data_IF_926736549702
#
_entry.id   IF_926736549702
#
_cell.length_a   1.000
_cell.length_b   1.000
_cell.length_c   1.000
_cell.angle_alpha   90.00
_cell.angle_beta   90.00
_cell.angle_gamma   90.00
#
_symmetry.space_group_name_H-M   'P 1'
#
loop_
_entity.id
_entity.type
_entity.pdbx_description
1 polymer ?
#
# COMPACT_ATOMS: atom_id res chain seq x y z
N UNK A 1 9.01 -2.00 -33.28
CA UNK A 1 8.13 -1.17 -32.58
C UNK A 1 8.26 -1.90 -30.96
N UNK A 2 8.40 -0.60 -30.28
CA UNK A 2 9.40 -0.62 -28.98
C UNK A 2 7.82 -1.71 -28.06
N UNK A 3 7.94 -2.55 -27.22
CA UNK A 3 7.04 -2.88 -26.34
C UNK A 3 6.47 -2.16 -25.47
N UNK A 4 5.62 -1.23 -25.60
CA UNK A 4 4.58 -0.78 -24.64
C UNK A 4 4.47 -1.67 -23.22
N UNK A 5 5.00 -2.26 -22.42
CA UNK A 5 4.27 -2.93 -21.07
C UNK A 5 3.36 -1.79 -20.55
N UNK A 6 2.06 -1.53 -21.25
CA UNK A 6 1.12 -1.08 -20.81
C UNK A 6 0.31 -1.84 -19.49
N UNK A 7 0.67 -1.03 -18.45
CA UNK A 7 -0.31 -1.67 -17.35
C UNK A 7 -1.72 -1.45 -17.50
N UNK A 8 -2.29 -2.13 -18.61
CA UNK A 8 -3.83 -2.48 -19.05
C UNK A 8 -4.57 -2.11 -17.91
N UNK A 9 -5.77 -0.93 -17.75
CA UNK A 9 -6.78 -0.97 -16.95
C UNK A 9 -7.56 -2.22 -16.59
N UNK A 10 -6.89 -2.91 -15.59
CA UNK A 10 -7.59 -4.54 -14.92
C UNK A 10 -6.40 -5.23 -14.72
N UNK A 11 -5.15 -5.24 -14.55
CA UNK A 11 -4.02 -5.98 -13.82
C UNK A 11 -4.05 -4.88 -12.84
N UNK A 12 -4.18 -6.39 -11.71
CA UNK A 12 -4.23 -6.12 -9.89
C UNK A 12 -2.78 -5.80 -9.90
N UNK A 13 -2.25 -4.51 -9.60
CA UNK A 13 -1.37 -4.21 -8.67
C UNK A 13 -1.50 -4.10 -6.99
N UNK A 14 -0.35 -5.12 -6.95
CA UNK A 14 -0.06 -5.35 -5.48
C UNK A 14 1.01 -4.40 -4.68
N UNK A 15 -0.11 -3.82 -3.88
CA UNK A 15 1.00 -3.18 -2.78
C UNK A 15 1.67 -3.92 -1.53
N UNK A 16 2.79 -3.44 -0.98
CA UNK A 16 3.22 -4.69 -0.22
C UNK A 16 4.08 -2.98 1.08
N UNK A 17 3.54 -2.98 2.33
CA UNK A 17 3.56 -2.17 2.79
C UNK A 17 4.40 -2.37 3.99
N UNK A 18 5.78 -2.43 3.93
CA UNK A 18 6.20 -3.19 5.39
C UNK A 18 6.80 -2.21 6.68
N UNK A 19 6.02 -2.98 7.86
CA UNK A 19 6.65 -1.83 9.10
C UNK A 19 7.02 -2.57 9.93
N UNK A 20 8.39 -2.06 10.27
CA UNK A 20 9.36 -2.54 11.11
C UNK A 20 9.40 -1.74 12.97
N UNK A 21 8.54 -2.62 13.37
CA UNK A 21 8.82 -2.59 14.59
C UNK A 21 10.50 -2.12 15.55
N UNK A 22 10.57 -0.47 16.10
CA UNK A 22 12.34 -0.57 16.38
C UNK A 22 12.60 -1.18 17.66
N UNK A 23 11.53 -1.75 18.50
CA UNK A 23 11.92 -2.56 19.39
C UNK A 23 10.76 -3.77 20.08
N UNK A 24 11.11 -4.46 20.44
CA UNK A 24 9.71 -5.29 20.32
C UNK A 24 9.37 -6.60 19.03
N UNK A 25 7.97 -7.09 20.20
CA UNK A 25 7.04 -7.69 19.02
C UNK A 25 6.64 -7.59 18.09
N UNK A 26 6.23 -8.32 17.05
CA UNK A 26 6.20 -8.10 15.48
C UNK A 26 4.80 -7.42 15.88
N UNK A 27 5.07 -5.77 15.01
CA UNK A 27 3.98 -5.03 15.05
C UNK A 27 2.45 -5.35 14.55
N UNK A 28 1.22 -5.38 14.90
CA UNK A 28 0.30 -5.84 14.82
C UNK A 28 -0.74 -4.33 14.45
N UNK A 29 -1.69 -4.99 13.91
CA UNK A 29 -3.29 -3.99 13.43
C UNK A 29 -3.01 -3.53 11.90
N UNK A 30 -3.42 -2.99 11.09
CA UNK A 30 -3.67 -2.78 10.01
C UNK A 30 -3.30 -1.28 9.11
N UNK A 31 -2.62 -1.54 7.95
CA UNK A 31 -2.42 -0.58 6.98
C UNK A 31 -3.68 -0.28 5.69
N UNK A 32 -3.72 0.95 6.36
CA UNK A 32 -5.25 1.20 5.03
C UNK A 32 -4.15 2.08 3.98
N UNK A 33 -4.78 1.73 2.95
CA UNK A 33 -4.23 2.32 1.17
C UNK A 33 -4.55 2.93 0.80
N UNK A 34 -4.41 4.22 0.31
CA UNK A 34 -5.18 5.17 -0.17
C UNK A 34 -5.01 5.73 -1.71
N UNK A 35 -5.28 5.95 -2.51
CA UNK A 35 -4.78 6.96 -3.28
C UNK A 35 -5.67 8.71 -3.29
N UNK A 36 -4.38 9.54 -2.62
CA UNK A 36 -4.99 10.53 -2.33
C UNK A 36 -6.18 10.78 -1.30
N UNK A 37 -7.70 11.34 -1.31
CA UNK A 37 -8.74 11.27 -0.68
C UNK A 37 -9.88 9.94 -0.44
N UNK A 38 -9.29 9.08 -1.73
CA UNK A 38 -9.95 7.60 -2.11
C UNK A 38 -9.28 6.53 -1.24
N UNK A 39 -10.17 6.28 -0.31
CA UNK A 39 -9.51 4.75 0.64
C UNK A 39 -9.72 3.56 -0.66
N UNK A 40 -8.62 3.38 -0.95
CA UNK A 40 -8.22 1.48 -2.02
C UNK A 40 -8.61 0.35 -1.09
N UNK A 41 -8.38 0.65 -0.19
CA UNK A 41 -8.40 -0.59 1.25
C UNK A 41 -7.77 -0.81 2.29
N UNK A 42 -7.54 -1.75 3.20
CA UNK A 42 -6.67 -2.19 4.26
C UNK A 42 -6.69 -3.41 3.95
N UNK A 43 -5.23 -3.62 4.29
CA UNK A 43 -4.34 -5.13 5.09
C UNK A 43 -4.18 -4.83 6.13
N UNK A 44 -4.25 -6.19 6.93
CA UNK A 44 -3.52 -6.46 8.21
C UNK A 44 -2.37 -6.79 8.35
N UNK A 45 -1.34 -6.53 9.13
CA UNK A 45 -0.32 -6.80 9.34
C UNK A 45 0.25 -8.09 9.56
N UNK A 46 0.90 -8.65 8.66
CA UNK A 46 1.51 -10.29 9.30
C UNK A 46 2.86 -10.36 9.36
N UNK A 47 3.60 -10.67 10.07
CA UNK A 47 4.75 -10.67 10.30
C UNK A 47 5.60 -9.34 9.98
N UNK A 48 4.82 -8.10 10.28
CA UNK A 48 5.15 -6.64 9.97
C UNK A 48 5.48 -6.26 8.73
N UNK A 49 4.79 -7.03 7.71
CA UNK A 49 4.08 -6.59 6.25
C UNK A 49 2.82 -7.02 6.04
N UNK A 50 2.30 -5.76 5.24
CA UNK A 50 0.95 -5.86 4.88
C UNK A 50 0.77 -5.68 3.57
N UNK A 51 0.39 -6.77 2.67
CA UNK A 51 -0.10 -7.10 1.55
C UNK A 51 -1.93 -6.56 0.95
N UNK A 52 -1.37 -5.56 -0.35
CA UNK A 52 -3.40 -5.36 -0.51
C UNK A 52 -3.09 -5.12 -2.21
N UNK A 53 -3.87 -6.03 -2.80
CA UNK A 53 -3.70 -5.68 -4.23
C UNK A 53 -5.36 -5.37 -4.79
N UNK A 54 -4.65 -4.19 -5.77
CA UNK A 54 -6.34 -3.94 -6.52
C UNK A 54 -6.05 -3.60 -7.90
N UNK A 55 -7.22 -3.51 -8.36
CA UNK A 55 -7.17 -3.28 -10.03
C UNK A 55 -7.52 -1.88 -10.34
N UNK A 56 -8.54 -1.53 -9.40
CA UNK A 56 -9.42 -0.27 -9.33
C UNK A 56 -8.65 1.05 -9.59
N UNK A 57 -6.60 0.57 -9.60
CA UNK A 57 -6.61 2.11 -9.96
C UNK A 57 -7.10 2.31 -11.35
N UNK A 58 -7.02 4.14 -11.33
CA UNK A 58 -7.13 4.84 -12.41
C UNK A 58 -6.21 5.27 -13.23
N UNK A 59 -6.43 5.09 -14.90
CA UNK A 59 -5.03 5.13 -15.30
C UNK A 59 -4.25 6.47 -15.36
N UNK A 60 -3.29 6.91 -15.12
CA UNK A 60 -2.35 7.84 -14.69
C UNK A 60 -1.68 7.77 -13.53
N UNK A 61 -0.79 8.81 -12.78
CA UNK A 61 -0.29 9.00 -11.64
C UNK A 61 -0.89 9.07 -10.65
N UNK A 62 -0.68 7.55 -10.12
CA UNK A 62 -1.59 7.16 -9.04
C UNK A 62 -0.59 7.37 -7.56
N UNK A 63 -0.91 8.66 -6.31
CA UNK A 63 0.13 8.73 -5.06
C UNK A 63 -0.53 7.43 -4.41
N UNK A 64 -0.07 6.85 -4.13
CA UNK A 64 -0.57 5.37 -3.02
C UNK A 64 0.06 5.54 -1.65
N UNK A 65 -0.75 5.74 -0.80
CA UNK A 65 -0.55 6.48 0.74
C UNK A 65 -0.58 4.66 1.25
N UNK A 66 0.15 4.77 2.12
CA UNK A 66 -0.32 3.20 2.78
C UNK A 66 0.07 3.87 4.41
N UNK A 67 -1.41 3.84 5.27
CA UNK A 67 -1.21 4.41 6.45
C UNK A 67 -1.44 3.85 7.50
N UNK A 68 -0.09 3.14 8.25
CA UNK A 68 -0.89 2.35 9.88
C UNK A 68 -0.54 3.63 11.22
N UNK A 69 -1.96 3.22 11.64
CA UNK A 69 -2.47 4.24 12.64
C UNK A 69 -1.68 3.96 13.95
N UNK A 70 -0.65 2.88 14.12
CA UNK A 70 -0.04 2.46 15.59
C UNK A 70 -0.65 1.54 15.56
N UNK A 71 -0.30 0.89 17.02
CA UNK A 71 -0.71 0.29 18.05
C UNK A 71 -0.57 0.65 19.56
N UNK A 72 -1.28 -1.02 20.38
CA UNK A 72 -0.62 -0.28 21.98
C UNK A 72 0.82 -0.20 21.97
N UNK A 73 1.56 -1.06 21.20
CA UNK A 73 3.37 -1.07 21.25
C UNK A 73 4.02 -0.37 20.22
N UNK A 74 2.91 0.34 19.40
CA UNK A 74 4.27 0.94 17.98
C UNK A 74 3.73 2.13 17.66
N UNK A 75 4.58 2.76 16.74
CA UNK A 75 4.22 4.34 16.64
C UNK A 75 3.75 4.04 15.24
N UNK A 76 2.86 5.02 14.75
CA UNK A 76 1.83 5.29 13.73
C UNK A 76 2.89 5.81 12.55
N UNK A 77 2.49 5.35 11.58
CA UNK A 77 3.72 5.03 10.04
C UNK A 77 2.96 5.44 9.41
N UNK A 78 3.72 6.42 8.24
CA UNK A 78 2.84 6.43 6.72
C UNK A 78 3.94 6.25 6.06
N UNK A 79 3.68 5.52 5.16
CA UNK A 79 4.45 5.23 3.30
C UNK A 79 3.60 5.79 2.35
N UNK A 80 4.31 6.69 1.51
CA UNK A 80 3.99 7.21 -0.02
C UNK A 80 4.34 6.32 -1.06
N UNK A 81 3.86 6.12 -1.90
CA UNK A 81 4.20 5.27 -3.06
C UNK A 81 3.53 5.77 -4.18
N UNK A 82 4.37 6.36 -4.82
CA UNK A 82 3.74 6.82 -6.53
C UNK A 82 4.01 5.60 -7.78
N UNK A 83 2.57 5.15 -7.72
CA UNK A 83 3.16 4.43 -8.75
C UNK A 83 1.94 5.10 -9.70
N UNK A 84 2.33 5.07 -11.32
CA UNK A 84 2.02 5.05 -12.23
C UNK A 84 1.80 4.03 -13.16
N UNK A 85 0.02 4.03 -13.09
CA UNK A 85 -0.12 3.26 -14.32
C UNK A 85 -0.79 3.76 -15.63
N UNK A 86 -0.21 2.96 -16.32
CA UNK A 86 0.44 3.26 -18.25
C UNK A 86 -0.58 2.95 -18.73
#
# INVERSE_FOLDING_TARGET
>A
MIGHRAILAGNPVKFTATVIAASGPVPTGTVTFKNGSVVLGSAPLVYGSATFSTSKLVVGGNAIAAIYTGSATDAASAATLTQQVQ
#
